data_IF_391511041775
#
_entry.id   IF_391511041775
#
_cell.length_a   1.000
_cell.length_b   1.000
_cell.length_c   1.000
_cell.angle_alpha   90.00
_cell.angle_beta   90.00
_cell.angle_gamma   90.00
#
_symmetry.space_group_name_H-M   'P 1'
#
loop_
_entity.id
_entity.type
_entity.pdbx_description
1 polymer ?
#
# COMPACT_ATOMS: atom_id res chain seq x y z
N UNK A 1 35.26 -7.32 1.91
CA UNK A 1 34.23 -8.79 2.31
C UNK A 1 33.45 -9.13 1.08
N UNK A 2 32.64 -8.32 0.19
CA UNK A 2 31.38 -8.48 -0.95
C UNK A 2 32.30 -9.04 -1.99
N UNK A 3 33.63 -8.48 -2.69
CA UNK A 3 34.47 -9.19 -3.46
C UNK A 3 35.44 -10.16 -2.94
N UNK A 4 35.56 -10.68 -1.44
CA UNK A 4 36.24 -11.89 -0.90
C UNK A 4 35.32 -12.66 -1.28
N UNK A 5 33.97 -12.45 -0.93
CA UNK A 5 33.25 -13.64 -0.89
C UNK A 5 32.33 -13.73 -2.17
N UNK A 6 31.83 -13.28 -3.02
CA UNK A 6 32.01 -13.19 -4.50
C UNK A 6 33.05 -14.35 -4.94
N UNK A 7 34.28 -13.87 -4.74
CA UNK A 7 35.52 -14.67 -5.41
C UNK A 7 35.78 -16.30 -4.69
N UNK A 8 35.51 -16.38 -3.53
CA UNK A 8 35.03 -17.55 -2.65
C UNK A 8 34.44 -18.25 -3.88
N UNK A 9 33.19 -17.77 -3.55
CA UNK A 9 31.74 -18.28 -4.30
C UNK A 9 31.93 -18.87 -5.48
N UNK A 10 32.72 -17.91 -6.53
CA UNK A 10 33.02 -18.62 -8.07
C UNK A 10 34.16 -19.53 -7.76
N UNK A 11 35.03 -19.75 -6.89
CA UNK A 11 36.26 -20.74 -6.91
C UNK A 11 35.60 -21.81 -6.33
N UNK A 12 34.59 -21.87 -5.51
CA UNK A 12 33.82 -22.99 -4.92
C UNK A 12 32.69 -23.52 -5.59
N UNK A 13 32.09 -22.77 -6.45
CA UNK A 13 30.85 -23.43 -7.02
C UNK A 13 30.74 -22.81 -8.28
N UNK A 14 31.46 -22.12 -9.04
CA UNK A 14 31.78 -21.41 -10.31
C UNK A 14 30.92 -20.81 -10.75
N UNK A 15 30.05 -20.07 -9.70
CA UNK A 15 29.11 -19.23 -9.90
C UNK A 15 29.10 -18.43 -8.54
N UNK A 16 28.74 -16.92 -8.83
CA UNK A 16 28.51 -15.65 -8.11
C UNK A 16 27.84 -15.90 -6.44
N UNK A 17 26.59 -16.71 -6.97
CA UNK A 17 25.71 -16.61 -5.72
C UNK A 17 25.12 -18.08 -5.45
N UNK A 18 25.43 -18.60 -4.70
CA UNK A 18 24.50 -20.34 -4.27
C UNK A 18 23.48 -20.60 -5.02
N UNK A 19 23.96 -22.17 -5.31
CA UNK A 19 22.64 -22.51 -6.14
C UNK A 19 21.72 -22.99 -5.76
N UNK A 20 21.56 -22.43 -3.92
CA UNK A 20 20.37 -23.05 -2.94
C UNK A 20 19.42 -21.69 -3.05
N UNK A 21 19.87 -20.82 -2.94
CA UNK A 21 19.30 -19.48 -3.00
C UNK A 21 18.68 -19.00 -3.72
N UNK A 22 19.51 -19.37 -5.48
CA UNK A 22 18.72 -19.27 -6.61
C UNK A 22 17.78 -19.66 -7.09
N UNK A 23 18.02 -21.30 -6.26
CA UNK A 23 16.65 -22.11 -7.22
C UNK A 23 15.02 -22.16 -5.78
N UNK A 24 15.49 -21.28 -4.70
CA UNK A 24 14.47 -21.09 -3.82
C UNK A 24 13.46 -19.44 -4.67
N UNK A 25 14.46 -18.42 -5.69
CA UNK A 25 13.93 -17.46 -5.94
C UNK A 25 13.31 -17.49 -7.38
N UNK A 26 13.73 -18.66 -7.99
CA UNK A 26 13.28 -18.83 -9.41
C UNK A 26 12.03 -20.13 -9.35
N UNK A 27 12.35 -20.36 -8.43
CA UNK A 27 11.17 -21.46 -7.87
C UNK A 27 9.73 -21.19 -8.52
N UNK A 28 8.94 -21.36 -8.88
CA UNK A 28 7.10 -20.95 -9.42
C UNK A 28 7.16 -19.69 -9.99
N UNK A 29 8.58 -18.64 -10.37
CA UNK A 29 7.99 -17.74 -11.51
C UNK A 29 7.03 -17.77 -12.18
N UNK A 30 7.00 -18.02 -13.29
CA UNK A 30 6.39 -18.33 -14.12
C UNK A 30 4.30 -18.70 -13.67
N UNK A 31 4.30 -19.70 -12.75
CA UNK A 31 2.87 -19.30 -11.78
C UNK A 31 2.54 -18.05 -11.11
N UNK A 32 3.33 -17.67 -10.69
CA UNK A 32 3.49 -16.27 -9.61
C UNK A 32 3.16 -15.38 -10.64
N UNK A 33 4.23 -14.97 -11.37
CA UNK A 33 3.51 -14.28 -12.46
C UNK A 33 2.13 -13.92 -12.92
N UNK A 34 1.72 -15.47 -13.56
CA UNK A 34 0.17 -15.22 -14.05
C UNK A 34 -0.49 -15.18 -12.95
N UNK A 35 -0.45 -15.72 -12.08
CA UNK A 35 -1.43 -15.64 -10.88
C UNK A 35 -1.47 -14.34 -10.03
N UNK A 36 -0.45 -13.82 -10.28
CA UNK A 36 -0.91 -12.34 -9.95
C UNK A 36 -1.47 -11.45 -11.07
N UNK A 37 -0.92 -11.52 -12.06
CA UNK A 37 -2.16 -11.00 -12.97
C UNK A 37 -3.04 -11.13 -13.17
N UNK A 38 -3.52 -12.18 -12.79
CA UNK A 38 -5.09 -12.51 -12.85
C UNK A 38 -5.98 -12.10 -11.79
N UNK A 39 -4.68 -12.03 -10.15
CA UNK A 39 -5.58 -11.35 -9.35
C UNK A 39 -5.31 -9.68 -9.42
N UNK A 40 -4.33 -9.49 -9.64
CA UNK A 40 -4.80 -7.80 -10.50
C UNK A 40 -5.84 -7.33 -11.47
N UNK A 41 -5.98 -8.41 -12.33
CA UNK A 41 -7.19 -8.60 -13.32
C UNK A 41 -8.19 -8.51 -12.75
N UNK A 42 -8.61 -9.60 -11.92
CA UNK A 42 -9.84 -9.29 -11.07
C UNK A 42 -10.27 -8.81 -9.65
N UNK A 43 -9.20 -7.83 -9.18
CA UNK A 43 -9.81 -6.53 -8.65
C UNK A 43 -10.12 -5.19 -9.40
N UNK A 44 -10.34 -5.30 -10.91
CA UNK A 44 -11.17 -4.59 -11.62
C UNK A 44 -12.31 -4.48 -11.85
N UNK A 45 -13.02 -5.49 -11.25
CA UNK A 45 -14.26 -5.57 -10.78
C UNK A 45 -14.88 -4.82 -9.81
N UNK A 46 -13.85 -4.10 -9.18
CA UNK A 46 -14.70 -3.03 -8.47
C UNK A 46 -15.26 -1.67 -9.38
N UNK A 47 -14.64 -1.63 -10.71
CA UNK A 47 -15.08 -0.40 -11.64
C UNK A 47 -16.49 -0.99 -12.31
N UNK A 48 -17.06 -1.68 -12.60
CA UNK A 48 -17.80 -2.10 -12.80
C UNK A 48 -19.28 -2.44 -11.82
N UNK A 49 -19.42 -2.47 -10.72
CA UNK A 49 -19.75 -2.60 -9.19
C UNK A 49 -19.84 -1.04 -8.81
N UNK A 50 -18.93 -0.20 -8.83
CA UNK A 50 -18.71 1.29 -9.15
C UNK A 50 -20.26 1.92 -10.37
N UNK A 51 -19.73 1.65 -11.32
CA UNK A 51 -21.16 1.89 -12.21
C UNK A 51 -22.26 1.64 -11.96
N UNK A 52 -22.00 0.36 -11.73
CA UNK A 52 -24.06 -0.16 -11.22
C UNK A 52 -24.41 0.30 -9.76
N UNK A 53 -23.85 0.81 -8.49
CA UNK A 53 -24.36 1.69 -7.77
C UNK A 53 -24.42 3.41 -8.19
N UNK A 54 -24.04 3.54 -8.82
CA UNK A 54 -23.85 4.92 -9.64
C UNK A 54 -25.49 4.63 -10.07
N UNK A 55 -25.68 3.56 -11.26
CA UNK A 55 -26.79 3.83 -11.81
C UNK A 55 -28.04 3.22 -11.55
N UNK A 56 -28.14 2.59 -10.32
CA UNK A 56 -29.59 2.12 -9.69
C UNK A 56 -29.83 2.64 -8.83
N UNK A 57 -31.25 2.91 -8.35
CA UNK A 57 -32.16 3.99 -7.82
C UNK A 57 -31.75 3.39 -6.53
N UNK A 58 -32.83 3.74 -5.75
CA UNK A 58 -32.64 3.81 -3.93
C UNK A 58 -31.97 2.25 -3.96
N UNK A 59 -32.10 1.17 -4.71
CA UNK A 59 -32.22 -0.41 -3.79
C UNK A 59 -30.62 -0.53 -3.79
N UNK A 60 -29.54 -0.16 -4.59
CA UNK A 60 -28.38 0.17 -4.23
C UNK A 60 -27.24 1.42 -4.52
N UNK A 61 -28.05 2.11 -2.85
CA UNK A 61 -27.49 3.26 -2.61
C UNK A 61 -26.25 2.67 -2.15
N UNK A 62 -25.26 3.32 -1.69
CA UNK A 62 -23.58 3.28 -1.60
C UNK A 62 -23.92 2.87 0.22
N UNK A 63 -24.49 3.75 0.82
CA UNK A 63 -24.50 3.57 2.21
C UNK A 63 -25.80 2.24 2.69
N UNK A 64 -26.36 1.80 2.25
CA UNK A 64 -27.16 1.00 2.29
C UNK A 64 -26.62 -0.28 1.79
N UNK A 65 -26.46 -0.99 0.62
CA UNK A 65 -26.29 -1.88 -0.08
C UNK A 65 -24.88 -1.75 -0.65
N UNK A 66 -24.51 -1.10 -0.75
CA UNK A 66 -23.39 -0.73 -1.81
C UNK A 66 -21.86 -1.06 -0.92
N UNK A 67 -22.00 -0.49 0.21
CA UNK A 67 -20.71 -1.24 1.18
C UNK A 67 -21.00 -2.58 0.87
N UNK A 68 -21.92 -2.95 1.71
CA UNK A 68 -22.12 -4.76 1.91
C UNK A 68 -21.96 -5.45 0.88
N UNK A 69 -22.45 -5.02 -0.34
CA UNK A 69 -21.88 -6.10 -1.37
C UNK A 69 -20.29 -5.51 -1.54
N UNK A 70 -19.83 -4.68 -1.68
CA UNK A 70 -18.36 -4.24 -1.66
C UNK A 70 -17.61 -5.28 -0.42
N UNK A 71 -17.78 -5.20 0.60
CA UNK A 71 -17.19 -5.98 1.45
C UNK A 71 -17.48 -7.52 1.28
N UNK A 72 -18.53 -8.09 0.89
CA UNK A 72 -18.74 -9.57 0.50
C UNK A 72 -17.77 -9.86 -0.21
N UNK A 73 -18.19 -8.64 -1.51
CA UNK A 73 -16.64 -9.08 -2.80
C UNK A 73 -15.26 -9.18 -2.04
N UNK A 74 -14.59 -8.15 -1.44
CA UNK A 74 -13.44 -7.86 -0.72
C UNK A 74 -12.96 -9.01 -0.30
N UNK A 75 -13.80 -9.79 1.23
CA UNK A 75 -13.98 -11.01 1.94
C UNK A 75 -13.45 -11.83 1.19
N UNK A 76 -14.58 -12.15 0.08
CA UNK A 76 -14.41 -13.62 -1.03
C UNK A 76 -13.00 -13.20 -1.93
N UNK A 77 -12.85 -12.02 -2.14
CA UNK A 77 -11.34 -11.93 -3.00
C UNK A 77 -10.67 -12.54 -1.97
N UNK A 78 -10.12 -11.92 -1.22
CA UNK A 78 -9.01 -12.14 0.28
C UNK A 78 -8.83 -13.23 -0.03
N UNK A 79 -9.78 -14.07 0.70
CA UNK A 79 -10.32 -15.15 0.67
C UNK A 79 -9.18 -16.53 0.06
N UNK A 80 -9.76 -15.96 -1.34
CA UNK A 80 -9.31 -16.98 -2.22
C UNK A 80 -8.11 -16.85 -2.74
N UNK A 81 -7.34 -15.64 -3.12
CA UNK A 81 -5.70 -15.11 -3.04
C UNK A 81 -5.10 -15.75 -1.84
N UNK A 82 -5.55 -15.53 -0.85
CA UNK A 82 -4.24 -15.64 0.16
C UNK A 82 -4.49 -17.27 0.59
N UNK A 83 -5.17 -18.06 -0.11
CA UNK A 83 -5.46 -19.57 -0.08
C UNK A 83 -4.71 -19.99 -1.29
N UNK A 84 -4.52 -19.80 -2.48
CA UNK A 84 -4.07 -19.84 -3.52
C UNK A 84 -2.58 -20.09 -3.61
N UNK A 85 -1.45 -19.22 -2.57
CA UNK A 85 -0.32 -19.83 -2.78
C UNK A 85 0.47 -20.96 -2.06
N UNK A 86 -0.90 -21.79 -1.52
CA UNK A 86 -0.94 -22.56 0.21
C UNK A 86 -1.46 -23.80 -0.86
N UNK A 87 -2.68 -23.52 -1.72
CA UNK A 87 -3.34 -24.88 -2.33
C UNK A 87 -2.25 -25.31 -3.57
N UNK A 88 -1.31 -24.52 -4.31
CA UNK A 88 -0.05 -24.47 -5.27
C UNK A 88 1.12 -24.87 -4.59
N UNK A 89 1.05 -25.01 -3.01
CA UNK A 89 2.16 -25.32 -2.37
C UNK A 89 3.89 -24.26 -2.93
N UNK A 90 3.42 -23.50 -3.27
CA UNK A 90 4.68 -22.57 -3.43
C UNK A 90 5.76 -22.59 -2.29
N UNK A 91 7.01 -21.66 -3.29
CA UNK A 91 7.61 -21.26 -2.26
C UNK A 91 7.73 -20.63 -1.17
N UNK A 92 7.84 -20.57 0.28
CA UNK A 92 7.97 -19.37 1.11
C UNK A 92 8.32 -18.03 0.83
N UNK A 93 9.06 -17.67 0.00
CA UNK A 93 9.29 -16.49 -0.61
C UNK A 93 8.80 -16.01 -1.88
N UNK A 94 7.93 -17.39 -2.91
CA UNK A 94 6.68 -16.45 -3.60
C UNK A 94 5.18 -16.59 -2.60
N UNK A 95 5.01 -17.02 -1.89
CA UNK A 95 3.96 -17.17 -0.19
C UNK A 95 3.62 -15.95 -0.01
N UNK A 96 5.48 -15.30 0.39
CA UNK A 96 5.16 -13.83 1.04
C UNK A 96 5.16 -12.55 -0.18
N UNK A 97 5.67 -12.60 -1.07
CA UNK A 97 5.63 -11.88 -1.84
C UNK A 97 4.19 -11.90 -2.45
N UNK A 98 3.28 -12.81 -2.74
CA UNK A 98 2.03 -12.69 -3.50
C UNK A 98 1.00 -12.41 -2.43
N UNK A 99 1.25 -12.76 -1.02
CA UNK A 99 0.85 -12.33 0.26
C UNK A 99 0.45 -10.42 0.49
N UNK A 100 2.01 -10.06 0.07
CA UNK A 100 1.94 -8.83 0.04
C UNK A 100 1.37 -8.35 -0.71
N UNK A 101 1.25 -8.53 -2.06
CA UNK A 101 1.21 -7.71 -3.53
C UNK A 101 -0.61 -7.87 -3.38
N UNK A 102 -1.25 -8.86 -2.60
CA UNK A 102 -2.68 -9.06 -2.93
C UNK A 102 -2.89 -8.13 -0.83
N UNK A 103 -2.56 -7.97 -0.39
CA UNK A 103 -2.73 -7.05 0.80
C UNK A 103 -3.03 -5.71 -0.22
N UNK A 104 -1.70 -5.18 -0.86
CA UNK A 104 -1.73 -3.69 -1.27
C UNK A 104 -2.91 -3.90 -2.07
N UNK A 105 -3.37 -4.89 -3.46
CA UNK A 105 -3.93 -4.04 -4.13
C UNK A 105 -5.85 -4.27 -3.60
N UNK A 106 -5.76 -4.99 -1.99
CA UNK A 106 -6.53 -4.94 -1.60
C UNK A 106 -7.01 -3.87 -0.93
N UNK A 107 -6.01 -2.88 -0.47
CA UNK A 107 -5.93 -1.47 -0.08
C UNK A 107 -6.15 -0.77 -0.88
N UNK A 108 -5.71 -0.95 -2.09
CA UNK A 108 -6.21 0.04 -3.48
C UNK A 108 -7.35 -0.25 -3.67
N UNK A 109 -8.42 -1.35 -3.91
CA UNK A 109 -9.27 -1.47 -3.99
C UNK A 109 -10.55 -1.12 -3.20
N UNK A 110 -10.08 -0.70 -1.98
CA UNK A 110 -11.07 -0.81 -0.90
C UNK A 110 -11.17 0.86 -0.73
N UNK A 111 -9.98 1.44 -1.18
CA UNK A 111 -9.59 2.81 -1.33
C UNK A 111 -10.85 3.69 -2.26
N UNK A 112 -10.30 2.93 -3.36
CA UNK A 112 -10.67 3.52 -4.95
C UNK A 112 -12.57 3.19 -4.71
N UNK A 113 -13.27 2.17 -3.87
CA UNK A 113 -14.53 1.68 -4.01
C UNK A 113 -14.93 2.49 -2.62
N UNK A 114 -14.57 2.61 -2.05
CA UNK A 114 -14.77 4.13 -0.53
C UNK A 114 -15.11 5.13 -0.86
N UNK A 115 -14.06 5.33 -1.80
CA UNK A 115 -14.14 6.93 -2.33
C UNK A 115 -14.70 7.27 -3.51
N UNK A 116 -14.63 6.72 -4.20
CA UNK A 116 -16.19 6.80 -4.99
C UNK A 116 -17.55 6.34 -4.83
N UNK A 117 -17.49 5.41 -3.88
CA UNK A 117 -18.95 5.41 -3.08
C UNK A 117 -19.31 6.70 -2.77
N UNK A 118 -18.45 7.48 -1.79
CA UNK A 118 -18.68 8.87 -1.25
C UNK A 118 -19.19 9.73 -2.68
N UNK A 119 -18.20 9.87 -3.71
CA UNK A 119 -18.43 11.01 -4.42
C UNK A 119 -19.91 10.34 -5.34
N UNK A 120 -20.44 9.03 -5.36
CA UNK A 120 -21.68 9.00 -5.64
C UNK A 120 -22.85 9.17 -4.82
N UNK A 121 -23.00 9.58 -3.93
CA UNK A 121 -23.66 10.29 -2.70
C UNK A 121 -23.66 11.50 -3.02
N UNK A 122 -22.72 12.37 -2.77
CA UNK A 122 -22.34 13.50 -2.95
C UNK A 122 -22.81 14.33 -4.22
N UNK A 123 -22.49 13.24 -5.42
CA UNK A 123 -23.15 13.14 -6.55
C UNK A 123 -25.09 13.51 -6.60
N UNK A 124 -25.39 12.62 -5.75
CA UNK A 124 -27.04 12.50 -5.71
C UNK A 124 -27.66 13.32 -4.60
N UNK A 125 -26.66 13.47 -3.69
CA UNK A 125 -27.06 14.82 -2.76
C UNK A 125 -26.76 16.31 -3.65
N UNK A 126 -26.34 16.59 -4.36
CA UNK A 126 -26.55 17.87 -5.32
C UNK A 126 -27.53 18.24 -6.15
N UNK A 127 -28.01 16.51 -7.00
CA UNK A 127 -29.10 16.53 -7.39
C UNK A 127 -30.62 16.76 -6.76
N UNK A 128 -30.24 16.23 -5.56
CA UNK A 128 -31.56 16.35 -4.68
C UNK A 128 -31.96 18.02 -4.29
N UNK A 129 -30.80 18.40 -4.36
CA UNK A 129 -30.75 19.62 -3.87
C UNK A 129 -31.17 20.84 -5.28
N UNK A 130 -31.67 20.15 -6.05
CA UNK A 130 -31.58 20.73 -7.39
C UNK A 130 -33.54 20.34 -7.74
N UNK A 131 -34.14 19.75 -6.91
CA UNK A 131 -35.28 19.58 -6.63
C UNK A 131 -36.06 20.04 -5.50
N UNK A 132 -37.65 20.46 -5.60
CA UNK A 132 -37.67 21.16 -4.27
C UNK A 132 -38.03 20.22 -3.18
N UNK A 133 -37.66 20.63 -1.93
CA UNK A 133 -38.29 19.68 -0.46
C UNK A 133 -37.38 18.29 -0.82
N UNK A 134 -36.76 17.77 -1.55
CA UNK A 134 -36.43 16.62 -1.37
C UNK A 134 -34.53 16.30 -0.22
N UNK A 135 -33.88 17.61 -0.60
CA UNK A 135 -32.28 17.71 -0.27
C UNK A 135 -32.16 18.03 1.43
N UNK A 136 -31.64 17.20 1.47
CA UNK A 136 -30.56 17.00 2.99
C UNK A 136 -30.11 18.47 3.09
N UNK A 137 -30.15 19.21 4.06
CA UNK A 137 -29.24 20.62 4.91
C UNK A 137 -28.19 20.26 5.30
N UNK A 138 -27.88 18.95 5.69
CA UNK A 138 -26.62 18.47 6.88
C UNK A 138 -25.12 19.41 6.37
N UNK A 139 -24.08 19.94 6.68
CA UNK A 139 -22.93 20.10 6.15
C UNK A 139 -22.39 18.95 4.91
N UNK A 140 -21.65 19.53 4.25
CA UNK A 140 -21.10 18.61 2.99
C UNK A 140 -20.09 18.03 4.04
N UNK A 141 -19.60 17.28 3.78
CA UNK A 141 -18.80 16.40 4.40
C UNK A 141 -17.08 16.04 3.74
N UNK A 142 -16.49 16.71 3.88
CA UNK A 142 -15.02 16.12 3.13
C UNK A 142 -14.70 14.92 2.96
N UNK A 143 -13.95 13.92 1.92
CA UNK A 143 -13.47 13.22 2.39
C UNK A 143 -12.15 13.42 2.99
N UNK A 144 -11.51 12.59 3.85
CA UNK A 144 -10.43 12.98 4.88
C UNK A 144 -8.93 12.96 3.49
N UNK A 145 -7.79 13.89 3.67
CA UNK A 145 -7.38 13.80 2.01
C UNK A 145 -5.59 13.96 3.04
N UNK A 146 -4.69 13.11 2.16
CA UNK A 146 -3.50 13.16 2.77
C UNK A 146 -3.16 15.01 3.30
N UNK A 147 -2.38 14.95 4.86
CA UNK A 147 -1.80 15.82 5.17
C UNK A 147 -1.25 17.23 4.56
N UNK A 148 0.05 16.36 3.75
CA UNK A 148 0.65 17.43 2.96
C UNK A 148 -0.33 18.25 1.64
N UNK A 149 -1.28 17.80 1.68
CA UNK A 149 -2.01 18.52 0.46
C UNK A 149 -3.22 19.18 1.08
N UNK A 150 -3.52 19.03 2.71
CA UNK A 150 -4.69 19.86 3.02
C UNK A 150 -4.09 21.35 3.46
N UNK A 151 -2.83 21.48 3.69
CA UNK A 151 -1.64 23.05 3.65
C UNK A 151 -1.80 23.70 1.79
N UNK A 152 -2.24 23.12 0.98
CA UNK A 152 -1.90 23.60 -0.35
C UNK A 152 -3.86 24.51 -0.49
N UNK A 153 -4.30 23.30 0.21
CA UNK A 153 -6.32 23.93 -0.04
C UNK A 153 -5.98 25.50 1.04
N UNK A 154 -5.70 25.94 2.15
CA UNK A 154 -6.12 26.36 3.23
C UNK A 154 -4.88 27.86 2.46
N UNK A 155 -4.70 28.41 1.43
CA UNK A 155 -4.50 29.34 0.38
C UNK A 155 -5.68 29.94 0.26
N UNK A 156 -6.36 30.77 0.71
CA UNK A 156 -7.44 32.02 -0.07
C UNK A 156 -8.36 31.68 -0.35
N UNK A 157 -9.13 31.80 0.37
CA UNK A 157 -11.00 32.23 0.43
C UNK A 157 -10.90 33.22 1.20
N UNK A 158 -11.50 34.36 0.68
CA UNK A 158 -12.27 35.22 1.53
C UNK A 158 -13.93 35.23 1.10
N UNK A 159 -14.50 34.75 2.16
CA UNK A 159 -16.18 34.58 2.10
C UNK A 159 -16.53 35.61 2.17
N UNK A 160 -17.38 36.13 1.40
CA UNK A 160 -18.55 37.17 1.35
C UNK A 160 -19.65 36.75 2.38
N UNK A 161 -20.34 37.12 2.78
CA UNK A 161 -21.55 36.64 3.32
C UNK A 161 -22.32 36.24 1.95
N UNK A 162 -22.93 34.98 2.00
CA UNK A 162 -23.49 34.25 0.59
C UNK A 162 -24.64 33.11 1.60
N UNK A 163 -25.86 33.02 1.23
CA UNK A 163 -27.16 32.07 1.31
C UNK A 163 -26.31 30.63 1.99
N UNK A 164 -27.16 30.10 2.75
CA UNK A 164 -26.65 29.44 3.24
C UNK A 164 -26.16 27.65 2.13
N UNK A 165 -27.41 27.98 1.50
CA UNK A 165 -27.83 26.72 0.07
C UNK A 165 -26.83 26.82 -0.72
N UNK A 166 -26.45 28.20 -1.47
CA UNK A 166 -25.24 28.48 -2.26
C UNK A 166 -24.24 27.68 -1.77
N UNK A 167 -23.82 28.19 -0.61
CA UNK A 167 -22.65 27.44 0.34
C UNK A 167 -22.29 26.41 0.67
N UNK A 168 -23.45 25.41 0.76
CA UNK A 168 -23.52 23.73 0.85
C UNK A 168 -23.47 23.29 -1.14
N UNK A 169 -24.14 23.92 -1.72
CA UNK A 169 -24.05 23.43 -3.10
C UNK A 169 -22.29 23.52 -3.93
N UNK A 170 -21.66 25.21 -3.58
CA UNK A 170 -20.55 25.20 -3.76
C UNK A 170 -19.61 23.69 -3.04
N UNK A 171 -19.64 23.54 -1.80
CA UNK A 171 -19.14 23.10 -1.11
C UNK A 171 -19.31 20.66 -1.59
N UNK A 172 -20.46 21.18 -1.56
CA UNK A 172 -20.52 19.50 -2.51
C UNK A 172 -20.08 19.51 -4.09
N UNK A 173 -20.43 20.17 -5.21
CA UNK A 173 -19.33 20.72 -5.99
C UNK A 173 -18.02 20.69 -6.31
N UNK A 174 -17.34 21.16 -5.20
CA UNK A 174 -16.13 21.31 -4.62
C UNK A 174 -15.59 19.88 -4.35
N UNK A 175 -16.47 19.28 -3.72
CA UNK A 175 -15.70 17.82 -3.07
C UNK A 175 -15.57 16.76 -4.73
N UNK A 176 -16.89 17.03 -5.37
CA UNK A 176 -17.04 16.46 -6.72
C UNK A 176 -15.89 16.71 -7.87
N UNK A 177 -15.31 17.67 -7.82
CA UNK A 177 -14.24 18.40 -8.65
C UNK A 177 -12.86 17.91 -8.48
N UNK A 178 -11.98 17.51 -9.30
CA UNK A 178 -10.23 16.94 -8.88
C UNK A 178 -10.22 18.61 -8.48
N UNK A 179 -9.20 18.65 -7.09
CA UNK A 179 -8.72 19.78 -6.74
C UNK A 179 -7.61 20.62 -7.77
N UNK A 180 -7.50 19.84 -8.95
CA UNK A 180 -6.82 20.24 -9.92
C UNK A 180 -7.60 20.89 -11.12
N UNK A 181 -8.84 20.80 -10.60
CA UNK A 181 -9.88 21.28 -11.78
C UNK A 181 -10.06 20.99 -13.02
N UNK A 182 -9.16 19.62 -13.18
CA UNK A 182 -9.30 18.76 -14.58
C UNK A 182 -10.62 17.79 -14.66
N UNK A 183 -10.67 16.76 -13.44
CA UNK A 183 -11.79 15.85 -13.80
C UNK A 183 -12.53 15.66 -12.78
N UNK A 184 -13.88 16.14 -13.37
CA UNK A 184 -14.84 15.81 -12.42
C UNK A 184 -14.98 13.97 -12.13
N UNK A 185 -16.12 13.78 -11.19
CA UNK A 185 -16.79 12.54 -11.13
C UNK A 185 -18.64 13.15 -11.52
N UNK A 186 -18.31 11.91 -12.92
CA UNK A 186 -18.35 10.60 -13.08
C UNK A 186 -17.18 10.32 -13.70
N UNK A 187 -16.51 11.52 -14.57
CA UNK A 187 -15.49 11.10 -16.06
C UNK A 187 -14.80 10.33 -15.50
N UNK A 188 -13.91 9.93 -13.68
CA UNK A 188 -13.14 9.50 -13.39
C UNK A 188 -13.22 8.05 -13.68
N UNK A 189 -14.55 7.29 -13.90
CA UNK A 189 -15.03 5.78 -13.69
C UNK A 189 -14.39 4.89 -14.72
N UNK A 190 -13.55 5.34 -15.62
CA UNK A 190 -12.89 4.87 -16.43
C UNK A 190 -11.87 3.44 -16.50
N UNK A 191 -11.57 2.91 -17.18
CA UNK A 191 -10.75 1.24 -17.27
C UNK A 191 -9.41 2.38 -16.98
N UNK A 192 -8.72 3.05 -17.13
CA UNK A 192 -7.85 3.97 -17.77
C UNK A 192 -7.23 4.97 -16.19
N UNK A 193 -8.17 5.06 -16.05
CA UNK A 193 -7.98 5.97 -14.56
C UNK A 193 -7.61 4.66 -13.28
N UNK A 194 -8.11 4.12 -13.35
CA UNK A 194 -8.51 2.69 -12.48
C UNK A 194 -7.21 1.98 -12.94
N UNK A 195 -6.34 2.09 -14.26
CA UNK A 195 -5.41 1.02 -14.09
C UNK A 195 -4.14 2.00 -13.73
N UNK A 196 -4.24 3.26 -14.01
CA UNK A 196 -3.51 4.25 -13.47
C UNK A 196 -3.00 4.22 -12.26
N UNK A 197 -4.40 4.16 -11.13
CA UNK A 197 -4.18 3.91 -10.32
C UNK A 197 -3.96 2.83 -9.94
N UNK A 198 -3.64 1.65 -9.99
CA UNK A 198 -3.38 0.36 -9.92
C UNK A 198 -1.50 0.52 -9.77
N UNK A 199 -1.09 1.21 -10.91
CA UNK A 199 0.55 1.71 -11.28
C UNK A 199 0.71 2.73 -10.16
N UNK A 200 -0.06 3.88 -9.58
CA UNK A 200 0.73 4.36 -8.93
C UNK A 200 1.34 4.21 -7.17
N UNK A 201 2.50 4.89 -7.02
CA UNK A 201 2.98 4.09 -5.47
C UNK A 201 2.34 4.81 -4.41
N UNK A 202 0.49 4.81 -4.50
CA UNK A 202 -0.08 5.14 -3.71
C UNK A 202 -1.23 4.03 -3.12
N UNK A 203 -1.61 3.73 -2.10
CA UNK A 203 -2.25 3.07 -1.34
C UNK A 203 -4.36 3.79 -1.49
N UNK A 204 -4.14 5.39 -1.41
CA UNK A 204 -4.97 6.03 -1.48
C UNK A 204 -5.72 6.49 -2.82
N UNK A 205 -6.62 6.41 -2.63
CA UNK A 205 -7.63 7.36 -4.50
C UNK A 205 -8.00 7.96 -4.39
N UNK A 206 -7.66 8.90 -5.26
CA UNK A 206 -8.00 10.46 -5.63
C UNK A 206 -8.33 10.29 -7.04
N UNK A 207 -9.00 11.27 -7.25
CA UNK A 207 -9.90 11.68 -8.56
C UNK A 207 -8.68 11.93 -9.49
N UNK A 208 -7.36 12.97 -9.38
CA UNK A 208 -6.29 12.87 -9.85
C UNK A 208 -5.04 13.28 -9.34
N UNK A 209 -4.30 12.77 -9.20
CA UNK A 209 -2.72 12.77 -8.97
C UNK A 209 -1.89 14.16 -9.60
N UNK A 210 -0.97 14.90 -8.56
CA UNK A 210 0.10 15.85 -9.17
C UNK A 210 1.06 15.28 -10.08
N UNK A 211 0.97 15.37 -11.22
CA UNK A 211 2.12 14.71 -12.22
C UNK A 211 3.36 15.46 -12.47
N UNK A 212 4.56 14.60 -13.15
CA UNK A 212 5.70 15.18 -13.54
C UNK A 212 5.61 15.61 -15.04
N UNK A 213 6.27 16.47 -15.66
CA UNK A 213 5.82 16.84 -17.13
C UNK A 213 6.28 16.00 -17.89
N UNK A 214 7.61 15.01 -17.71
CA UNK A 214 8.25 14.08 -18.50
C UNK A 214 8.79 12.67 -17.57
N UNK A 215 8.71 11.93 -18.23
CA UNK A 215 9.37 10.36 -17.35
C UNK A 215 10.99 10.59 -17.27
N UNK A 216 11.79 11.12 -16.39
CA UNK A 216 13.30 11.20 -16.91
C UNK A 216 13.67 8.95 -16.82
N UNK A 217 14.08 8.79 -17.24
CA UNK A 217 13.95 7.54 -17.80
C UNK A 217 15.89 6.96 -17.24
N UNK A 218 16.71 7.63 -17.08
CA UNK A 218 18.30 7.60 -16.72
C UNK A 218 17.54 7.37 -15.04
N UNK A 219 16.77 8.09 -14.05
CA UNK A 219 16.26 8.02 -13.26
C UNK A 219 15.42 5.95 -12.74
N UNK A 220 14.71 5.72 -13.69
CA UNK A 220 14.13 4.18 -13.69
C UNK A 220 15.51 3.69 -13.75
N UNK A 221 16.21 4.18 -14.66
CA UNK A 221 17.42 2.69 -15.02
C UNK A 221 18.59 2.28 -13.75
N UNK A 222 18.79 3.54 -13.24
CA UNK A 222 19.06 3.69 -11.56
C UNK A 222 18.57 2.91 -10.44
N UNK A 223 17.82 3.45 -10.44
CA UNK A 223 16.79 2.52 -9.54
C UNK A 223 16.66 1.51 -9.91
N UNK A 224 15.99 0.96 -11.03
CA UNK A 224 16.07 -0.69 -11.29
C UNK A 224 17.55 -1.49 -10.97
N UNK A 225 18.59 -0.90 -11.25
CA UNK A 225 19.96 -1.00 -10.99
C UNK A 225 20.02 -1.06 -9.89
N UNK A 226 19.61 -0.55 -9.07
CA UNK A 226 19.90 -0.43 -7.56
C UNK A 226 18.97 -1.79 -6.67
N UNK A 227 17.56 -1.58 -7.00
CA UNK A 227 17.20 -2.90 -6.77
C UNK A 227 17.90 -4.43 -6.68
N UNK A 228 18.00 -4.21 -8.29
CA UNK A 228 19.35 -5.41 -8.61
C UNK A 228 20.29 -5.80 -7.56
N UNK A 229 21.26 -4.88 -7.62
CA UNK A 229 22.27 -3.98 -6.39
C UNK A 229 22.10 -4.47 -5.06
N UNK A 230 20.97 -4.12 -4.33
CA UNK A 230 20.37 -4.40 -3.18
C UNK A 230 20.01 -5.81 -3.23
N UNK A 231 19.27 -6.32 -3.97
CA UNK A 231 18.43 -7.80 -3.53
C UNK A 231 20.18 -9.01 -3.37
N UNK A 232 21.06 -8.50 -4.10
CA UNK A 232 22.34 -9.12 -4.39
C UNK A 232 22.53 -9.32 -3.18
N UNK A 233 23.21 -7.78 -2.47
CA UNK A 233 23.28 -7.73 -1.22
C UNK A 233 22.65 -8.14 -0.04
N UNK A 234 21.53 -8.29 -0.05
CA UNK A 234 20.59 -9.32 0.74
C UNK A 234 21.05 -10.44 0.62
N UNK A 235 21.06 -11.26 -0.85
CA UNK A 235 21.48 -12.36 -0.48
C UNK A 235 22.64 -12.66 0.20
N UNK A 236 23.92 -12.46 -0.23
CA UNK A 236 24.75 -12.05 0.36
C UNK A 236 25.16 -12.02 1.76
N UNK A 237 24.41 -11.01 2.28
CA UNK A 237 24.26 -10.88 3.98
C UNK A 237 23.74 -12.12 3.99
N UNK A 238 22.55 -12.62 3.76
CA UNK A 238 21.65 -13.81 4.48
C UNK A 238 22.52 -15.37 4.14
N UNK A 239 23.11 -15.25 3.03
CA UNK A 239 24.71 -16.60 3.12
C UNK A 239 25.78 -16.93 3.47
N UNK A 240 26.35 -15.32 3.86
CA UNK A 240 27.29 -15.54 4.90
C UNK A 240 27.08 -15.31 6.05
N UNK A 241 26.16 -14.49 6.68
CA UNK A 241 26.57 -14.02 8.01
C UNK A 241 24.75 -14.43 8.72
N UNK A 242 23.79 -14.52 8.28
CA UNK A 242 22.44 -14.91 9.00
C UNK A 242 22.96 -17.46 8.97
N UNK A 243 22.60 -17.67 7.83
CA UNK A 243 22.55 -19.32 7.33
C UNK A 243 23.34 -19.78 8.28
N UNK A 244 24.96 -19.38 8.45
CA UNK A 244 25.69 -20.08 9.56
C UNK A 244 25.48 -20.10 10.35
N UNK A 245 24.99 -18.99 10.94
CA UNK A 245 24.86 -18.48 12.46
C UNK A 245 23.13 -19.41 12.97
N UNK A 246 21.93 -19.31 12.09
CA UNK A 246 21.18 -20.42 12.42
C UNK A 246 21.21 -21.69 12.18
N UNK A 247 22.43 -22.21 11.28
CA UNK A 247 22.59 -23.98 11.12
C UNK A 247 23.17 -24.77 12.39
N UNK A 248 23.99 -23.49 12.93
CA UNK A 248 25.01 -23.72 13.96
C UNK A 248 24.07 -23.69 15.40
N UNK A 249 23.28 -22.68 15.66
CA UNK A 249 22.06 -22.49 16.51
C UNK A 249 21.82 -24.20 16.41
N UNK A 250 20.33 -24.32 15.44
CA UNK A 250 19.98 -25.17 15.14
C UNK A 250 20.76 -26.68 15.74
N UNK A 251 22.12 -26.87 15.35
CA UNK A 251 22.83 -28.08 15.90
C UNK A 251 22.58 -27.82 17.30
N UNK A 252 23.29 -26.65 17.74
CA UNK A 252 23.45 -26.58 19.42
C UNK A 252 21.87 -27.12 19.96
N UNK A 253 20.95 -26.30 19.72
CA UNK A 253 19.41 -26.68 20.19
C UNK A 253 19.28 -27.69 20.25
N UNK A 254 19.08 -28.89 19.37
CA UNK A 254 18.88 -29.97 19.46
C UNK A 254 19.53 -31.20 20.05
N UNK A 255 20.74 -30.53 20.81
CA UNK A 255 22.01 -31.24 21.95
C UNK A 255 21.60 -30.96 23.46
N UNK A 256 20.62 -29.99 23.57
CA UNK A 256 20.61 -29.68 24.66
C UNK A 256 19.20 -29.78 25.14
N UNK A 257 18.90 -30.14 26.10
CA UNK A 257 17.28 -30.50 26.94
C UNK A 257 16.88 -29.42 28.15
N UNK A 258 17.75 -28.68 28.45
CA UNK A 258 17.61 -28.02 29.82
C UNK A 258 17.15 -26.51 29.18
N UNK A 259 15.81 -25.75 29.63
CA UNK A 259 15.34 -24.29 29.25
C UNK A 259 16.26 -23.24 29.22
N UNK A 260 17.27 -23.34 30.51
CA UNK A 260 18.25 -22.53 30.38
C UNK A 260 19.12 -22.64 29.79
N UNK A 261 19.88 -23.28 29.37
CA UNK A 261 21.19 -23.27 28.24
C UNK A 261 20.27 -23.31 26.86
N UNK A 262 19.07 -23.71 26.32
CA UNK A 262 17.94 -23.23 25.46
C UNK A 262 17.98 -22.01 24.80
N UNK A 263 18.07 -20.87 26.32
CA UNK A 263 17.71 -19.64 26.76
C UNK A 263 19.11 -18.99 25.86
N UNK A 264 19.86 -19.27 27.02
CA UNK A 264 21.24 -18.85 26.89
C UNK A 264 21.84 -19.13 24.92
N UNK A 265 21.74 -20.20 24.58
CA UNK A 265 21.94 -21.00 22.69
C UNK A 265 20.76 -19.22 21.82
N UNK A 266 19.75 -19.25 22.41
CA UNK A 266 19.04 -18.26 21.65
C UNK A 266 19.40 -16.90 21.87
N UNK A 267 19.85 -16.43 23.39
CA UNK A 267 20.15 -14.85 23.45
C UNK A 267 21.30 -14.70 22.74
N UNK A 268 22.23 -15.74 22.81
CA UNK A 268 23.57 -16.10 21.95
C UNK A 268 23.94 -15.77 20.70
N UNK A 269 22.81 -16.59 20.01
CA UNK A 269 22.23 -16.32 18.46
C UNK A 269 21.51 -15.16 18.11
N UNK A 270 20.50 -14.52 18.66
CA UNK A 270 20.02 -13.41 18.69
C UNK A 270 21.04 -12.02 18.63
N UNK A 271 22.11 -11.95 19.57
CA UNK A 271 22.70 -11.14 19.87
C UNK A 271 23.82 -11.20 18.48
N UNK A 272 24.61 -12.01 17.65
CA UNK A 272 25.04 -12.30 16.62
C UNK A 272 23.96 -11.80 15.55
N UNK A 273 22.81 -12.11 15.38
CA UNK A 273 22.32 -11.92 13.94
C UNK A 273 21.48 -10.28 14.12
N UNK A 274 21.89 -9.59 15.24
CA UNK A 274 21.50 -8.35 15.81
C UNK A 274 21.90 -7.41 14.12
N UNK A 275 23.43 -7.17 14.25
CA UNK A 275 23.79 -6.63 12.55
C UNK A 275 23.51 -6.91 11.46
N UNK A 276 23.29 -8.36 11.24
CA UNK A 276 22.94 -8.59 10.03
C UNK A 276 21.65 -8.45 9.42
N UNK A 277 20.53 -8.41 10.64
CA UNK A 277 19.00 -8.32 10.37
C UNK A 277 18.91 -6.82 10.21
N UNK A 278 19.78 -5.52 11.46
CA UNK A 278 19.93 -4.44 10.82
C UNK A 278 20.04 -4.51 9.35
N UNK A 279 21.46 -4.51 8.63
CA UNK A 279 21.84 -4.15 7.11
C UNK A 279 20.61 -4.68 6.72
N UNK A 280 19.84 -6.24 6.57
CA UNK A 280 18.73 -6.29 6.17
C UNK A 280 17.37 -5.65 6.03
N UNK A 281 17.17 -4.87 7.46
CA UNK A 281 15.77 -4.39 7.28
C UNK A 281 16.23 -2.95 6.50
N UNK A 282 17.46 -2.49 6.54
CA UNK A 282 17.52 -1.10 5.85
C UNK A 282 17.83 -1.49 4.47
N UNK A 283 18.39 -2.78 4.10
CA UNK A 283 18.38 -3.19 2.55
C UNK A 283 16.89 -3.35 2.04
N UNK A 284 15.93 -3.98 2.10
CA UNK A 284 15.05 -4.32 2.42
C UNK A 284 13.77 -2.87 2.42
N UNK A 285 14.14 -1.78 3.35
CA UNK A 285 13.19 -0.60 3.07
C UNK A 285 13.78 0.33 2.32
N UNK A 286 15.56 0.48 1.86
CA UNK A 286 15.64 0.95 0.34
C UNK A 286 14.97 0.16 -0.74
N UNK A 287 15.34 -1.28 -0.85
CA UNK A 287 14.54 -1.71 -2.38
C UNK A 287 13.12 -1.04 -2.80
N UNK A 288 12.37 -1.04 -1.17
CA UNK A 288 11.05 -1.02 -1.50
C UNK A 288 10.52 0.25 -1.67
N UNK A 289 11.16 1.50 -0.42
CA UNK A 289 10.63 2.50 -0.43
C UNK A 289 11.54 3.62 -1.53
N UNK A 290 12.45 3.65 -1.31
CA UNK A 290 13.53 4.61 -2.04
C UNK A 290 13.63 4.16 -3.91
N UNK A 291 13.78 2.51 -3.91
CA UNK A 291 13.78 1.91 -5.25
C UNK A 291 12.72 2.40 -6.26
N UNK A 292 12.05 0.63 -5.44
CA UNK A 292 11.07 0.43 -6.24
C UNK A 292 9.80 1.09 -6.61
N UNK A 293 9.35 2.07 -5.16
CA UNK A 293 8.34 3.08 -5.58
C UNK A 293 8.77 4.02 -5.50
N UNK A 294 9.93 4.77 -6.15
CA UNK A 294 10.60 5.72 -6.32
C UNK A 294 10.54 5.75 -8.29
N UNK A 295 10.47 4.49 -8.94
CA UNK A 295 10.94 3.77 -9.99
C UNK A 295 9.47 3.84 -10.77
N UNK A 296 8.29 3.35 -9.83
CA UNK A 296 7.06 3.28 -10.06
C UNK A 296 6.37 4.93 -10.36
N UNK A 297 7.20 5.60 -9.33
CA UNK A 297 6.51 7.11 -9.19
C UNK A 297 7.07 7.64 -10.80
N UNK A 298 8.17 7.02 -11.38
CA UNK A 298 8.53 8.45 -12.23
C UNK A 298 8.17 7.61 -13.55
N UNK A 299 8.05 6.18 -13.67
CA UNK A 299 6.99 5.56 -14.94
C UNK A 299 5.54 5.96 -14.85
N UNK A 300 4.79 6.03 -13.68
CA UNK A 300 3.69 6.52 -13.73
C UNK A 300 3.98 8.31 -13.86
N UNK A 301 4.80 9.22 -13.97
CA UNK A 301 4.66 10.49 -13.55
C UNK A 301 4.17 11.19 -12.46
N UNK A 302 4.18 10.50 -11.02
CA UNK A 302 3.42 10.58 -10.13
C UNK A 302 4.89 11.77 -9.27
N UNK A 303 4.13 12.96 -8.89
CA UNK A 303 4.83 13.88 -8.36
C UNK A 303 5.30 13.85 -7.21
N UNK A 304 4.27 13.26 -6.44
CA UNK A 304 4.20 12.77 -4.83
C UNK A 304 4.88 11.77 -3.89
N UNK A 305 6.36 12.54 -4.02
CA UNK A 305 7.37 11.01 -3.76
C UNK A 305 7.53 11.16 -2.61
N UNK A 306 6.72 11.54 -1.53
CA UNK A 306 7.10 11.43 -0.31
C UNK A 306 6.41 9.94 0.30
N UNK A 307 7.38 9.18 0.09
CA UNK A 307 6.95 7.33 0.82
C UNK A 307 7.49 7.33 2.02
N UNK A 308 7.83 8.09 2.57
CA UNK A 308 8.67 7.97 3.90
C UNK A 308 9.30 9.44 4.35
N UNK A 309 9.21 9.50 5.63
CA UNK A 309 10.39 10.90 6.23
C UNK A 309 11.34 9.89 6.90
N UNK A 310 12.16 11.37 7.60
CA UNK A 310 13.33 11.32 8.38
C UNK A 310 12.83 10.55 9.79
N UNK A 311 12.26 8.81 9.64
CA UNK A 311 11.69 8.75 10.62
C UNK A 311 13.28 7.33 11.59
N UNK A 312 14.35 7.85 11.45
CA UNK A 312 15.77 7.75 11.87
C UNK A 312 15.45 8.41 13.24
N UNK A 313 15.23 9.72 12.76
CA UNK A 313 15.29 10.96 14.03
C UNK A 313 14.09 10.58 15.07
N UNK A 314 13.19 9.70 14.61
CA UNK A 314 11.72 9.60 15.56
C UNK A 314 12.13 9.29 16.83
N UNK A 315 11.90 9.92 17.83
CA UNK A 315 12.41 9.73 19.36
C UNK A 315 10.71 9.27 19.79
N UNK A 316 9.84 8.65 19.42
CA UNK A 316 8.75 7.80 20.11
C UNK A 316 8.73 7.19 18.81
N UNK A 317 7.08 5.98 19.52
CA UNK A 317 6.60 5.04 17.79
C UNK A 317 5.70 5.56 17.49
N UNK A 318 5.10 6.51 17.77
CA UNK A 318 3.69 7.28 17.19
C UNK A 318 4.57 7.96 15.94
N UNK A 319 5.50 8.93 16.28
CA UNK A 319 6.31 9.83 15.53
C UNK A 319 7.15 8.58 14.53
N UNK A 320 7.89 7.47 14.77
CA UNK A 320 8.15 6.28 14.03
C UNK A 320 6.93 5.73 12.83
N UNK A 321 6.04 5.08 13.61
CA UNK A 321 5.14 4.81 12.67
C UNK A 321 4.15 6.30 11.75
N UNK A 322 4.39 6.81 11.63
CA UNK A 322 3.94 8.22 10.38
C UNK A 322 4.46 8.42 9.88
N UNK A 323 5.94 7.99 9.78
CA UNK A 323 7.11 8.41 9.13
C UNK A 323 8.10 7.53 8.42
N UNK A 324 7.99 5.91 8.97
CA UNK A 324 8.49 5.09 8.12
C UNK A 324 7.77 4.43 6.70
N UNK A 325 6.44 4.11 6.91
CA UNK A 325 5.80 3.89 5.56
C UNK A 325 4.50 4.78 5.48
N UNK A 326 4.58 5.85 4.72
CA UNK A 326 3.54 6.99 4.82
C UNK A 326 2.48 6.46 3.56
N UNK A 327 2.62 5.78 2.98
CA UNK A 327 1.53 5.23 1.79
C UNK A 327 0.78 4.34 2.98
N UNK A 328 1.17 3.77 3.61
CA UNK A 328 0.55 2.64 4.89
C UNK A 328 -0.25 3.09 5.78
N UNK A 329 0.65 4.26 6.32
CA UNK A 329 0.01 4.99 8.02
C UNK A 329 -1.41 6.05 6.84
N UNK A 330 -1.17 6.78 5.43
CA UNK A 330 -2.43 7.65 5.03
C UNK A 330 -3.33 6.23 5.01
N UNK A 331 -3.20 5.33 4.42
CA UNK A 331 -4.39 4.67 4.00
C UNK A 331 -5.28 4.09 5.66
N UNK A 332 -4.26 3.79 6.35
CA UNK A 332 -4.89 3.22 7.62
C UNK A 332 -5.68 4.54 8.35
N UNK A 333 -4.90 6.02 8.51
CA UNK A 333 -5.64 7.13 8.98
C UNK A 333 -6.77 7.07 8.39
N UNK A 334 -6.69 7.23 7.25
CA UNK A 334 -8.04 8.06 6.35
C UNK A 334 -8.93 6.63 6.21
N UNK A 335 -8.84 5.30 6.20
CA UNK A 335 -10.08 4.31 5.99
C UNK A 335 -10.12 3.68 7.55
N UNK A 336 -9.12 3.19 8.32
CA UNK A 336 -9.38 2.56 9.25
C UNK A 336 -10.10 3.76 11.01
N UNK A 337 -8.57 4.45 11.35
CA UNK A 337 -9.02 5.55 12.27
C UNK A 337 -9.95 6.54 12.20
N UNK A 338 -10.09 7.06 11.08
CA UNK A 338 -11.17 8.21 11.05
C UNK A 338 -12.53 7.41 11.29
N UNK A 339 -12.68 6.39 10.24
CA UNK A 339 -14.05 5.61 10.29
C UNK A 339 -14.40 4.87 11.75
N UNK A 340 -12.97 4.02 11.76
CA UNK A 340 -13.84 3.88 13.36
C UNK A 340 -14.26 5.28 14.62
N UNK A 341 -13.20 6.10 14.18
CA UNK A 341 -13.53 7.44 15.29
C UNK A 341 -14.97 8.13 15.22
N UNK A 342 -15.75 7.86 14.72
CA UNK A 342 -17.30 8.01 13.55
C UNK A 342 -17.83 7.41 14.98
N UNK A 343 -17.58 6.31 15.06
CA UNK A 343 -18.36 5.67 16.45
C UNK A 343 -17.61 4.86 17.44
N UNK A 344 -16.66 5.52 17.54
CA UNK A 344 -15.73 4.70 18.94
C UNK A 344 -15.11 6.16 19.40
N UNK A 345 -14.54 6.17 20.76
CA UNK A 345 -13.54 6.97 20.99
C UNK A 345 -12.01 7.08 20.60
N UNK A 346 -11.52 7.73 20.60
CA UNK A 346 -9.79 8.47 19.82
C UNK A 346 -9.12 6.99 20.46
N UNK A 347 -8.99 6.66 21.65
CA UNK A 347 -8.33 5.28 22.20
C UNK A 347 -8.79 4.38 21.70
N UNK A 348 -10.01 3.73 21.58
CA UNK A 348 -10.21 2.47 20.75
C UNK A 348 -9.88 2.56 18.86
N UNK A 349 -10.14 3.60 18.80
CA UNK A 349 -10.22 3.82 17.35
C UNK A 349 -8.39 4.04 17.13
N UNK A 350 -7.47 4.23 17.76
CA UNK A 350 -6.03 4.19 17.80
C UNK A 350 -6.42 2.76 18.05
N UNK A 351 -6.37 1.90 18.53
CA UNK A 351 -6.19 0.76 19.13
C UNK A 351 -6.71 -0.13 17.63
N UNK A 352 -7.72 0.12 17.27
CA UNK A 352 -8.46 -0.50 16.55
C UNK A 352 -7.45 -0.63 15.08
N UNK A 353 -6.53 0.67 15.26
CA UNK A 353 -5.97 1.17 13.92
C UNK A 353 -4.25 0.27 14.07
N UNK A 354 -4.43 0.04 15.06
CA UNK A 354 -2.56 -0.96 15.39
C UNK A 354 -3.02 -2.08 15.31
N UNK A 355 -4.19 -2.93 15.86
CA UNK A 355 -4.41 -4.59 15.54
C UNK A 355 -4.61 -5.32 14.13
#
# INVERSE_FOLDING_TARGET
MVVTTVLRNIKDTGYPLRVKVWNLLTANVWQLAISDLAMVVSSGFALPLQKLTRKSGNLLRWYRTGILIQSLYQIGWLTLWIKWPFMLHWTWTAQVFFTLHTLTILMKVHSYAFYNGHLSETERRLSELDKPGQGSMAAAVRYPSSPARAETMNGTFNFKQEEPLSRLRDDLATELTSPLGQVTYPQNLTLSNFVDFLFCPTLCYEIEYPRTPTIRWTEVFFKTLAVFGCIFLLTLTSEEFIVPVLNEASISLASVNTWSDQALILAETTSMLLFPFMITFLLVFLVIFEYLLGAFAEITRFADRRFYSDWWNSCDWLEFSREWNIPVHHFLRRHVYFSSKSYFSAPVAMFITFL
#
